data_IF_526680103646
#
_entry.id   IF_526680103646
#
_cell.length_a   1.000
_cell.length_b   1.000
_cell.length_c   1.000
_cell.angle_alpha   90.00
_cell.angle_beta   90.00
_cell.angle_gamma   90.00
#
_symmetry.space_group_name_H-M   'P 1'
#
loop_
_entity.id
_entity.type
_entity.pdbx_description
1 polymer ?
#
# COMPACT_ATOMS: atom_id res chain seq x y z
N UNK A 1 -25.94 12.73 35.59
CA UNK A 1 -26.71 11.94 34.98
C UNK A 1 -26.58 11.87 33.59
N UNK A 2 -27.29 10.79 32.70
CA UNK A 2 -27.00 11.68 31.06
C UNK A 2 -28.10 10.32 30.36
N UNK A 3 -28.38 10.71 29.48
CA UNK A 3 -29.49 10.12 28.37
C UNK A 3 -28.39 8.89 27.73
N UNK A 4 -28.94 7.91 27.58
CA UNK A 4 -28.47 6.90 26.65
C UNK A 4 -28.60 7.05 24.95
N UNK A 5 -27.18 6.87 24.35
CA UNK A 5 -27.71 7.43 22.94
C UNK A 5 -27.76 6.63 22.43
N UNK A 6 -28.60 5.17 22.68
CA UNK A 6 -29.40 4.27 22.13
C UNK A 6 -30.93 4.09 22.68
N UNK A 7 -31.06 3.93 24.20
CA UNK A 7 -32.56 3.95 24.40
C UNK A 7 -33.36 5.12 24.77
N UNK A 8 -32.45 6.47 25.01
CA UNK A 8 -32.57 7.18 25.47
C UNK A 8 -32.89 7.43 26.91
N UNK A 9 -32.54 6.73 27.71
CA UNK A 9 -32.44 6.48 28.87
C UNK A 9 -32.04 7.10 29.99
N UNK A 10 -32.71 8.09 30.68
CA UNK A 10 -31.19 8.47 31.90
C UNK A 10 -30.86 7.58 32.72
N UNK A 11 -29.78 7.81 32.79
CA UNK A 11 -28.64 6.76 33.72
C UNK A 11 -27.72 7.38 34.31
N UNK A 12 -27.37 6.83 35.61
CA UNK A 12 -26.16 7.34 36.66
C UNK A 12 -24.84 6.66 35.35
N UNK A 13 -23.47 7.50 35.00
CA UNK A 13 -22.53 7.05 34.34
C UNK A 13 -21.21 7.12 35.88
N UNK A 14 -20.89 5.99 35.24
CA UNK A 14 -19.32 5.56 35.71
C UNK A 14 -18.30 6.31 35.19
N UNK A 15 -17.99 6.85 34.62
CA UNK A 15 -17.47 7.35 33.83
C UNK A 15 -17.54 8.53 33.10
N UNK A 16 -16.73 9.60 32.80
CA UNK A 16 -17.57 10.63 31.83
C UNK A 16 -17.43 10.24 30.65
N UNK A 17 -16.51 9.14 29.88
CA UNK A 17 -16.83 8.54 28.47
C UNK A 17 -17.87 7.76 28.21
N UNK A 18 -18.86 7.24 29.40
CA UNK A 18 -19.66 6.30 28.85
C UNK A 18 -21.35 6.79 28.45
N UNK A 19 -21.44 6.25 27.29
CA UNK A 19 -22.80 6.65 26.18
C UNK A 19 -24.11 6.01 25.77
N UNK A 20 -23.65 4.66 26.92
CA UNK A 20 -24.62 3.96 27.25
C UNK A 20 -24.85 3.06 28.70
N UNK A 21 -25.92 3.33 28.73
CA UNK A 21 -26.91 2.50 29.85
C UNK A 21 -26.52 0.95 30.42
N UNK A 22 -26.41 0.19 29.36
CA UNK A 22 -26.18 -1.34 29.42
C UNK A 22 -25.23 -1.77 28.21
N UNK A 23 -24.97 -3.12 28.53
CA UNK A 23 -24.07 -3.94 27.90
C UNK A 23 -24.96 -4.10 26.40
N UNK A 24 -26.20 -4.37 26.54
CA UNK A 24 -27.27 -4.56 25.25
C UNK A 24 -27.12 -3.16 24.14
N UNK A 25 -26.99 -2.18 25.28
CA UNK A 25 -26.96 -1.01 24.48
C UNK A 25 -26.19 -0.77 23.81
N UNK A 26 -24.70 -0.76 24.20
CA UNK A 26 -23.37 -0.77 23.27
C UNK A 26 -23.65 -1.86 22.34
N UNK A 27 -24.03 -2.85 22.67
CA UNK A 27 -24.30 -3.79 21.52
C UNK A 27 -24.80 -3.34 20.10
N UNK A 28 -25.81 -2.86 20.56
CA UNK A 28 -26.98 -2.44 19.50
C UNK A 28 -26.15 -1.21 19.22
N UNK A 29 -25.57 -0.28 19.76
CA UNK A 29 -24.77 0.80 18.90
C UNK A 29 -23.34 0.40 17.83
N UNK A 30 -22.83 -0.87 18.16
CA UNK A 30 -21.69 -1.80 17.79
C UNK A 30 -23.23 -1.68 16.50
N UNK A 31 -23.62 -2.25 16.70
CA UNK A 31 -24.71 -3.25 15.30
C UNK A 31 -25.23 -2.02 14.20
N UNK A 32 -25.47 -1.08 15.04
CA UNK A 32 -25.95 -0.10 13.99
C UNK A 32 -25.31 0.98 13.34
N UNK A 33 -23.53 1.01 14.29
CA UNK A 33 -22.39 1.69 13.10
C UNK A 33 -21.68 0.49 12.19
N UNK A 34 -22.30 -0.62 12.52
CA UNK A 34 -21.92 -2.08 11.61
C UNK A 34 -22.33 -1.66 10.60
N UNK A 35 -23.38 -1.52 10.31
CA UNK A 35 -24.92 -1.57 8.58
C UNK A 35 -24.36 -0.06 8.68
N UNK A 36 -24.34 0.94 9.21
CA UNK A 36 -24.15 2.11 8.60
C UNK A 36 -22.69 2.40 7.74
N UNK A 37 -21.62 1.99 8.32
CA UNK A 37 -20.04 1.55 7.88
C UNK A 37 -20.31 0.54 6.45
N UNK A 38 -21.08 -0.29 6.02
CA UNK A 38 -21.26 -1.19 4.81
C UNK A 38 -22.04 -0.41 3.91
N UNK A 39 -23.37 0.65 4.19
CA UNK A 39 -23.77 1.42 3.17
C UNK A 39 -23.09 2.76 2.93
N UNK A 40 -22.03 2.92 3.87
CA UNK A 40 -21.39 3.93 2.97
C UNK A 40 -20.10 3.56 1.71
N UNK A 41 -20.97 4.44 0.76
CA UNK A 41 -19.82 4.22 -0.48
C UNK A 41 -18.25 4.88 -0.51
N UNK A 42 -17.46 3.86 -0.32
CA UNK A 42 -15.96 4.99 0.19
C UNK A 42 -15.44 4.61 -0.85
N UNK A 43 -14.48 5.83 -1.49
CA UNK A 43 -13.66 5.50 -2.64
C UNK A 43 -12.60 6.24 -2.42
N UNK A 44 -11.36 5.19 -3.19
CA UNK A 44 -10.20 5.87 -3.14
C UNK A 44 -9.43 6.04 -4.53
N UNK A 45 -8.03 6.85 -4.44
CA UNK A 45 -7.22 6.49 -5.97
C UNK A 45 -6.65 5.61 -5.98
N UNK A 46 -6.70 4.48 -6.87
CA UNK A 46 -5.59 3.64 -7.59
C UNK A 46 -3.67 4.04 -7.37
N UNK A 47 -3.05 3.49 -6.24
CA UNK A 47 -1.52 3.99 -6.38
C UNK A 47 -1.20 3.08 -7.44
N UNK A 48 -1.64 2.74 -8.65
CA UNK A 48 -0.80 2.17 -9.81
C UNK A 48 -1.66 2.87 -11.35
N UNK A 49 -2.83 3.30 -10.75
CA UNK A 49 -3.33 4.04 -11.99
C UNK A 49 -3.70 5.35 -11.97
N UNK A 50 -4.34 6.03 -10.79
CA UNK A 50 -4.78 7.27 -10.27
C UNK A 50 -6.27 7.28 -9.98
N UNK A 51 -7.08 6.22 -10.90
CA UNK A 51 -8.09 6.28 -10.64
C UNK A 51 -9.04 5.93 -9.85
N UNK A 52 -10.38 6.45 -9.50
CA UNK A 52 -10.96 6.35 -8.47
C UNK A 52 -11.73 4.97 -8.37
N UNK A 53 -12.02 4.07 -7.39
CA UNK A 53 -12.86 2.62 -7.43
C UNK A 53 -13.32 2.58 -6.21
N UNK A 54 -14.31 2.16 -5.93
CA UNK A 54 -14.56 1.13 -4.07
C UNK A 54 -14.01 1.02 -3.43
N UNK A 55 -13.90 1.14 -2.25
CA UNK A 55 -12.83 0.67 -0.98
C UNK A 55 -14.09 -0.11 0.15
N UNK A 56 -13.97 -1.49 -0.21
CA UNK A 56 -14.64 -2.36 0.87
C UNK A 56 -13.58 -1.81 1.85
N UNK A 57 -13.92 -2.67 3.04
CA UNK A 57 -12.77 -3.05 3.90
C UNK A 57 -11.85 -3.71 3.98
N UNK A 58 -10.58 -3.75 4.17
CA UNK A 58 -9.61 -4.36 3.63
C UNK A 58 -8.99 -4.10 2.27
N UNK A 59 -9.54 -3.21 2.01
CA UNK A 59 -9.60 -2.89 0.17
C UNK A 59 -7.90 -2.70 0.18
N UNK A 60 -7.17 -3.18 -1.05
CA UNK A 60 -5.84 -3.02 -1.38
C UNK A 60 -5.92 -1.77 -2.12
N UNK A 61 -4.62 -1.21 -2.12
CA UNK A 61 -3.93 0.38 -2.21
C UNK A 61 -4.32 0.40 -3.79
N UNK A 62 -5.22 -0.17 -4.62
CA UNK A 62 -4.87 -0.48 -6.01
C UNK A 62 -6.19 -0.75 -5.95
N UNK A 63 -6.73 -0.76 -7.56
CA UNK A 63 -7.79 -1.00 -7.83
C UNK A 63 -7.93 -2.44 -8.31
N UNK A 64 -9.34 -3.10 -8.61
CA UNK A 64 -9.03 -4.21 -9.41
C UNK A 64 -9.05 -4.63 -11.15
N UNK A 65 -8.68 -3.69 -11.89
CA UNK A 65 -8.40 -3.55 -13.08
C UNK A 65 -7.38 -4.38 -13.76
N UNK A 66 -7.61 -5.74 -13.95
CA UNK A 66 -6.43 -6.64 -14.77
C UNK A 66 -4.73 -5.61 -14.53
N UNK A 67 -4.70 -5.13 -15.32
CA UNK A 67 -3.65 -3.98 -15.98
C UNK A 67 -3.12 -4.14 -14.50
N UNK A 68 -3.53 -3.89 -13.68
CA UNK A 68 -3.10 -3.29 -11.61
C UNK A 68 -2.82 -4.40 -11.01
N UNK A 69 -3.53 -5.42 -11.81
CA UNK A 69 -3.39 -6.88 -11.20
C UNK A 69 -2.07 -7.25 -11.75
N UNK A 70 -1.96 -7.15 -12.47
CA UNK A 70 -0.63 -7.39 -13.54
C UNK A 70 0.52 -6.77 -12.97
N UNK A 71 0.34 -5.69 -13.19
CA UNK A 71 1.63 -4.63 -12.68
C UNK A 71 1.96 -4.89 -10.86
N UNK A 72 0.70 -4.85 -10.08
CA UNK A 72 0.74 -5.44 -8.90
C UNK A 72 1.86 -6.80 -8.19
N UNK A 73 1.43 -8.00 -9.10
CA UNK A 73 1.92 -9.31 -8.75
C UNK A 73 3.80 -8.99 -9.15
N UNK A 74 4.03 -8.29 -10.69
CA UNK A 74 5.06 -7.62 -10.85
C UNK A 74 6.28 -7.62 -10.18
N UNK A 75 5.76 -6.00 -9.43
CA UNK A 75 6.42 -5.81 -7.87
C UNK A 75 6.46 -6.23 -6.66
N UNK A 76 5.55 -7.33 -6.28
CA UNK A 76 5.52 -8.15 -5.67
C UNK A 76 6.94 -9.21 -5.45
N UNK A 77 6.62 -9.69 -7.14
CA UNK A 77 7.59 -10.27 -6.94
C UNK A 77 8.86 -10.15 -6.96
N UNK A 78 9.16 -8.73 -7.72
CA UNK A 78 10.43 -7.89 -8.23
C UNK A 78 11.29 -7.59 -6.20
N UNK A 79 9.95 -6.71 -5.59
CA UNK A 79 10.41 -7.27 -4.36
C UNK A 79 11.29 -8.26 -3.83
N UNK A 80 10.22 -9.17 -3.83
CA UNK A 80 11.07 -10.62 -3.01
C UNK A 80 12.00 -11.28 -3.90
N UNK A 81 12.23 -10.87 -5.33
CA UNK A 81 13.85 -11.00 -5.80
C UNK A 81 14.85 -10.52 -5.22
N UNK A 82 14.99 -8.72 -5.36
CA UNK A 82 14.81 -8.26 -4.72
C UNK A 82 16.28 -8.14 -3.38
N UNK A 83 15.08 -8.46 -2.42
CA UNK A 83 15.21 -8.93 -0.99
C UNK A 83 16.36 -10.31 -0.91
N UNK A 84 16.06 -11.32 -1.92
CA UNK A 84 16.69 -12.17 -1.37
C UNK A 84 18.04 -12.17 -2.31
N UNK A 85 18.64 -11.61 -3.20
CA UNK A 85 19.58 -11.36 -3.37
C UNK A 85 20.50 -10.50 -2.52
N UNK A 86 20.00 -9.22 -1.84
CA UNK A 86 20.31 -8.93 -0.74
C UNK A 86 21.12 -9.98 0.52
N UNK A 87 19.90 -10.59 0.57
CA UNK A 87 20.12 -11.68 1.98
C UNK A 87 20.97 -12.58 1.58
N UNK A 88 21.53 -12.92 0.14
CA UNK A 88 22.56 -14.06 -0.07
C UNK A 88 23.69 -13.39 0.19
N UNK A 89 23.85 -12.25 0.28
CA UNK A 89 25.08 -11.87 0.70
C UNK A 89 25.69 -11.34 1.93
N UNK A 90 24.44 -11.73 2.78
CA UNK A 90 24.78 -10.57 4.00
C UNK A 90 24.43 -9.68 4.42
N UNK A 91 23.31 -8.72 3.32
CA UNK A 91 23.26 -7.35 3.12
C UNK A 91 22.05 -7.24 3.69
N UNK A 92 22.03 -5.87 4.56
CA UNK A 92 20.11 -5.18 4.75
C UNK A 92 19.54 -5.57 4.02
N UNK A 93 18.14 -6.31 4.97
CA UNK A 93 17.58 -6.23 3.43
C UNK A 93 15.64 -5.51 4.92
N UNK A 94 14.45 -4.65 4.84
CA UNK A 94 13.88 -4.23 4.58
C UNK A 94 12.75 -4.56 4.24
N UNK A 95 11.38 -4.65 4.75
CA UNK A 95 9.99 -4.68 3.85
C UNK A 95 9.80 -3.50 3.34
N UNK A 96 10.43 -3.48 1.84
CA UNK A 96 9.96 -2.71 1.10
C UNK A 96 8.61 -2.67 0.46
N UNK A 97 7.84 -1.50 0.36
CA UNK A 97 7.03 -1.58 -0.67
C UNK A 97 7.03 -0.77 -2.01
N UNK A 98 7.26 -1.80 -2.98
CA UNK A 98 7.71 -1.16 -4.51
C UNK A 98 6.70 -0.67 -5.06
N UNK A 99 5.60 -0.16 -4.38
CA UNK A 99 4.33 0.42 -5.28
C UNK A 99 4.37 2.24 -4.52
N UNK A 100 4.89 2.26 -3.00
CA UNK A 100 5.56 3.67 -2.25
C UNK A 100 7.18 4.05 -3.48
N UNK A 101 7.97 3.15 -3.55
CA UNK A 101 9.17 3.46 -4.33
C UNK A 101 8.28 3.88 -5.84
N UNK A 102 7.23 3.18 -6.62
CA UNK A 102 6.56 3.88 -7.99
C UNK A 102 6.43 5.35 -7.76
N UNK A 103 5.11 5.52 -6.53
CA UNK A 103 4.96 6.47 -6.71
C UNK A 103 5.63 7.57 -6.03
N UNK A 104 6.44 7.27 -5.33
CA UNK A 104 7.75 8.02 -4.84
C UNK A 104 8.59 8.80 -5.79
N UNK A 105 8.83 7.89 -6.36
CA UNK A 105 9.73 8.04 -8.07
C UNK A 105 9.04 8.43 -9.89
N UNK A 106 7.42 8.63 -9.20
CA UNK A 106 6.19 8.87 -10.37
C UNK A 106 6.62 8.21 -11.52
N UNK A 107 7.12 7.05 -11.76
CA UNK A 107 7.42 6.35 -12.92
C UNK A 107 8.98 7.00 -13.34
N UNK A 108 9.41 7.49 -13.19
CA UNK A 108 10.77 8.21 -13.57
C UNK A 108 12.20 7.14 -13.23
N UNK A 109 12.77 6.71 -14.35
CA UNK A 109 14.21 6.12 -14.08
C UNK A 109 15.02 7.35 -13.95
N UNK A 110 15.69 6.82 -12.49
CA UNK A 110 17.01 7.98 -11.78
C UNK A 110 17.92 8.09 -12.85
N UNK A 111 18.08 6.99 -13.53
CA UNK A 111 19.33 7.04 -14.41
C UNK A 111 19.55 8.49 -15.63
N UNK A 112 18.15 8.19 -15.92
CA UNK A 112 18.07 8.56 -17.28
C UNK A 112 17.19 10.13 -17.40
N UNK A 113 16.20 9.76 -16.24
CA UNK A 113 15.35 10.80 -16.07
C UNK A 113 14.51 10.99 -16.96
N UNK A 114 13.60 9.66 -17.98
CA UNK A 114 12.74 9.56 -18.75
C UNK A 114 11.46 8.70 -18.15
N UNK A 115 10.43 8.56 -18.54
CA UNK A 115 9.35 7.38 -17.98
C UNK A 115 9.46 6.43 -18.29
N UNK A 116 9.00 5.80 -17.32
CA UNK A 116 9.17 4.37 -17.53
C UNK A 116 7.67 3.89 -17.45
N UNK A 117 7.56 3.42 -18.91
CA UNK A 117 5.90 3.31 -19.43
C UNK A 117 5.50 1.82 -19.21
N UNK A 118 6.33 0.92 -19.48
CA UNK A 118 6.60 -0.79 -19.97
C UNK A 118 6.51 -1.72 -18.87
N UNK A 119 5.52 -2.45 -18.31
CA UNK A 119 5.74 -3.34 -17.08
C UNK A 119 4.79 -4.99 -17.93
N UNK A 120 6.23 -6.04 -17.28
CA UNK A 120 5.82 -6.66 -18.22
C UNK A 120 6.77 -8.00 -19.00
N UNK A 121 6.32 -7.72 -20.09
CA UNK A 121 6.92 -8.20 -21.41
C UNK A 121 8.85 -7.75 -21.04
N UNK A 122 10.04 -8.75 -21.35
CA UNK A 122 11.02 -8.49 -21.30
C UNK A 122 11.37 -6.88 -22.11
N UNK A 123 12.54 -6.16 -22.27
CA UNK A 123 13.02 -5.32 -22.61
C UNK A 123 13.80 -4.39 -22.12
N UNK A 124 14.73 -3.34 -23.29
CA UNK A 124 15.31 -2.37 -22.68
C UNK A 124 14.08 -0.96 -21.76
N UNK A 125 13.17 -0.66 -22.60
CA UNK A 125 11.72 0.12 -21.33
C UNK A 125 10.99 -0.41 -20.93
N UNK A 126 11.72 -1.90 -19.99
CA UNK A 126 10.64 -2.44 -18.54
C UNK A 126 11.13 -1.81 -17.61
N UNK A 127 10.05 -1.62 -17.13
CA UNK A 127 10.11 -1.01 -14.88
C UNK A 127 10.75 -2.11 -14.51
N UNK A 128 12.14 -2.15 -13.93
CA UNK A 128 13.16 -2.41 -12.80
C UNK A 128 13.01 -1.50 -11.60
N UNK A 129 13.78 -1.93 -10.69
CA UNK A 129 13.70 -1.11 -9.54
C UNK A 129 15.56 -1.74 -9.12
N UNK A 130 15.82 -0.25 -9.24
CA UNK A 130 17.66 -0.48 -9.06
C UNK A 130 18.12 -0.10 -7.66
N UNK A 131 19.08 -0.89 -7.56
CA UNK A 131 19.34 -0.20 -6.11
C UNK A 131 20.68 0.59 -6.52
N UNK A 132 20.15 2.10 -5.76
CA UNK A 132 21.35 2.83 -6.63
C UNK A 132 22.50 2.65 -5.90
N UNK A 133 23.14 2.10 -4.89
CA UNK A 133 24.27 1.85 -4.36
C UNK A 133 24.06 0.19 -4.69
N UNK A 134 24.51 -0.20 -5.86
CA UNK A 134 24.52 -1.71 -6.41
C UNK A 134 25.20 -2.77 -5.18
N UNK A 135 24.72 -4.15 -5.24
CA UNK A 135 24.14 -4.94 -3.90
C UNK A 135 25.78 -5.08 -3.65
N UNK A 136 26.12 -5.84 -4.86
CA UNK A 136 27.84 -6.33 -5.25
C UNK A 136 29.29 -5.01 -4.75
N UNK A 137 28.63 -3.76 -3.72
CA UNK A 137 29.39 -2.88 -2.92
C UNK A 137 28.99 -2.60 -2.14
N UNK A 138 27.98 -3.55 -1.28
CA UNK A 138 27.48 -3.19 0.33
C UNK A 138 25.93 -2.61 0.18
N UNK A 139 25.19 -2.35 -1.14
CA UNK A 139 23.95 -1.90 -1.46
C UNK A 139 23.27 -2.69 -0.86
N UNK A 140 22.05 -1.76 0.29
CA UNK A 140 20.89 -2.42 1.02
C UNK A 140 19.43 -2.53 0.20
N UNK A 141 18.89 -3.89 0.33
CA UNK A 141 17.74 -3.96 -0.12
C UNK A 141 16.64 -2.76 0.84
N UNK A 142 16.35 -1.54 0.78
CA UNK A 142 16.06 -0.40 1.27
C UNK A 142 14.84 0.25 0.94
N UNK A 143 13.95 1.30 1.40
CA UNK A 143 13.03 2.02 0.77
C UNK A 143 14.15 3.31 0.32
N UNK A 144 15.15 3.45 0.84
CA UNK A 144 16.15 4.24 0.29
C UNK A 144 16.83 4.01 -0.32
N UNK A 145 17.32 2.92 -0.47
CA UNK A 145 18.38 2.48 -1.37
C UNK A 145 17.91 1.95 -2.69
N UNK A 146 16.35 1.70 -2.89
CA UNK A 146 15.89 1.30 -4.17
C UNK A 146 15.00 2.45 -5.42
N UNK A 147 15.10 2.65 -6.19
CA UNK A 147 14.78 3.68 -7.19
C UNK A 147 14.09 3.16 -8.92
N UNK A 148 12.95 3.71 -8.93
CA UNK A 148 12.66 3.60 -10.31
C UNK A 148 13.93 3.28 -11.74
N UNK A 149 13.56 2.30 -12.66
CA UNK A 149 14.93 2.17 -12.99
C UNK A 149 14.43 1.58 -14.85
N UNK A 150 14.79 2.38 -15.75
CA UNK A 150 14.79 1.03 -17.21
C UNK A 150 15.17 -0.33 -16.74
N UNK A 151 14.76 -1.58 -17.54
CA UNK A 151 15.69 -2.35 -17.38
C UNK A 151 16.89 -2.44 -18.05
N UNK A 152 17.30 -1.73 -19.24
CA UNK A 152 18.16 -1.62 -20.09
C UNK A 152 19.04 -0.18 -19.36
N UNK A 153 18.83 0.50 -18.50
CA UNK A 153 19.40 1.38 -17.94
C UNK A 153 20.26 0.80 -16.79
N UNK A 154 19.72 -0.04 -16.43
CA UNK A 154 20.07 -0.89 -14.69
C UNK A 154 21.15 -1.85 -15.52
N UNK A 155 21.00 -2.44 -16.43
CA UNK A 155 22.04 -3.29 -17.16
C UNK A 155 23.43 -2.50 -17.81
N UNK A 156 23.21 -1.65 -18.11
CA UNK A 156 24.33 -0.04 -18.98
C UNK A 156 25.34 0.43 -17.57
N UNK A 157 24.80 0.32 -16.38
CA UNK A 157 25.19 1.03 -15.39
C UNK A 157 26.25 0.37 -14.53
#
# INVERSE_FOLDING_TARGET
MTDCAICGETFRIARSTQRYCTKQCYAESRKRRYQFRQDLDWHGNCMLCGNLYPLKRGARSRCQNPECLKRDQVLRVSAAKGAARVRARGGIVEQVNLRAVLARDRGICHVCDEPVRRIGERGPDLLTFDHVVPVSEGGSHTMENLAVCHDGCQSRK
#
